data_IF_689049446231
#
_entry.id   IF_689049446231
#
_cell.length_a   1.000
_cell.length_b   1.000
_cell.length_c   1.000
_cell.angle_alpha   90.00
_cell.angle_beta   90.00
_cell.angle_gamma   90.00
#
_symmetry.space_group_name_H-M   'P 1'
#
loop_
_entity.id
_entity.type
_entity.pdbx_description
1 polymer ?
#
# COMPACT_ATOMS: atom_id res chain seq x y z
N UNK A 1 24.52 -21.78 13.92
CA UNK A 1 25.90 -21.64 12.83
C UNK A 1 24.61 -22.41 11.69
N UNK A 2 23.28 -22.43 11.25
CA UNK A 2 22.72 -22.14 10.14
C UNK A 2 22.40 -21.42 9.41
N UNK A 3 22.25 -19.95 9.69
CA UNK A 3 21.91 -18.48 8.89
C UNK A 3 23.08 -18.78 8.00
N UNK A 4 24.02 -18.56 7.88
CA UNK A 4 24.87 -17.65 7.16
C UNK A 4 25.39 -19.08 6.15
N UNK A 5 25.11 -20.71 6.86
CA UNK A 5 25.19 -21.50 5.79
C UNK A 5 24.45 -21.20 4.79
N UNK A 6 23.02 -21.02 5.09
CA UNK A 6 21.80 -21.13 4.18
C UNK A 6 21.83 -19.78 3.21
N UNK A 7 22.39 -18.43 3.69
CA UNK A 7 22.57 -17.15 2.95
C UNK A 7 23.94 -17.85 1.66
N UNK A 8 24.53 -18.52 2.13
CA UNK A 8 25.95 -18.97 1.14
C UNK A 8 24.77 -19.85 -0.01
N UNK A 9 24.53 -21.04 0.21
CA UNK A 9 23.69 -22.34 -0.81
C UNK A 9 23.12 -21.22 -1.65
N UNK A 10 22.00 -20.17 -0.91
CA UNK A 10 21.12 -19.45 -1.54
C UNK A 10 22.20 -18.58 -2.63
N UNK A 11 23.36 -18.09 -1.99
CA UNK A 11 23.65 -16.94 -3.67
C UNK A 11 24.49 -18.46 -4.50
N UNK A 12 24.87 -19.12 -4.02
CA UNK A 12 24.91 -20.24 -4.63
C UNK A 12 24.06 -20.78 -6.40
N UNK A 13 22.52 -20.58 -5.47
CA UNK A 13 21.70 -20.88 -6.61
C UNK A 13 21.31 -19.98 -7.32
N UNK A 14 21.62 -18.45 -6.81
CA UNK A 14 21.39 -17.31 -7.81
C UNK A 14 22.29 -17.12 -9.06
N UNK A 15 23.59 -17.33 -8.41
CA UNK A 15 24.66 -17.52 -9.52
C UNK A 15 24.48 -18.42 -11.00
N UNK A 16 23.80 -19.59 -10.38
CA UNK A 16 23.77 -20.94 -10.99
C UNK A 16 22.54 -20.28 -11.86
N UNK A 17 21.36 -19.89 -11.34
CA UNK A 17 19.74 -19.41 -12.26
C UNK A 17 21.00 -18.53 -13.85
N UNK A 18 22.09 -17.62 -12.87
CA UNK A 18 22.85 -16.93 -13.99
C UNK A 18 23.51 -17.42 -15.16
N UNK A 19 23.98 -18.36 -15.00
CA UNK A 19 24.99 -19.31 -15.58
C UNK A 19 24.59 -20.89 -16.29
N UNK A 20 23.80 -21.65 -15.69
CA UNK A 20 23.69 -22.54 -15.78
C UNK A 20 22.55 -22.81 -16.46
N UNK A 21 21.80 -23.41 -17.52
CA UNK A 21 20.65 -24.22 -17.56
C UNK A 21 20.19 -25.47 -16.79
N UNK A 22 20.86 -26.38 -16.59
CA UNK A 22 20.60 -28.05 -16.50
C UNK A 22 19.39 -28.67 -15.24
N UNK A 23 20.01 -27.22 -14.22
CA UNK A 23 19.62 -27.51 -13.14
C UNK A 23 18.37 -26.92 -12.83
N UNK A 24 17.86 -25.97 -14.06
CA UNK A 24 16.79 -25.35 -13.70
C UNK A 24 15.62 -25.99 -14.11
N UNK A 25 15.94 -27.07 -14.49
CA UNK A 25 14.50 -28.12 -14.92
C UNK A 25 14.18 -28.75 -13.72
N UNK A 26 15.01 -29.01 -12.82
CA UNK A 26 14.87 -30.03 -11.86
C UNK A 26 13.91 -29.09 -10.48
N UNK A 27 12.40 -29.57 -10.04
CA UNK A 27 11.71 -29.01 -9.34
C UNK A 27 12.68 -29.20 -7.71
N UNK A 28 13.34 -30.01 -7.62
CA UNK A 28 14.51 -29.78 -6.09
C UNK A 28 15.21 -28.44 -6.25
N UNK A 29 15.56 -27.94 -7.01
CA UNK A 29 16.13 -26.56 -7.13
C UNK A 29 15.64 -25.50 -6.57
N UNK A 30 14.20 -25.43 -7.73
CA UNK A 30 13.08 -24.49 -6.89
C UNK A 30 12.88 -24.79 -5.36
N UNK A 31 12.41 -26.08 -4.89
CA UNK A 31 11.96 -26.18 -3.69
C UNK A 31 13.29 -25.36 -2.45
N UNK A 32 14.70 -25.43 -2.70
CA UNK A 32 15.68 -25.39 -2.39
C UNK A 32 15.74 -23.57 -2.10
N UNK A 33 15.36 -23.03 -3.59
CA UNK A 33 15.81 -21.56 -3.90
C UNK A 33 14.40 -20.96 -2.77
N UNK A 34 13.53 -21.46 -2.57
CA UNK A 34 11.79 -21.00 -1.90
C UNK A 34 12.26 -21.55 -0.80
N UNK A 35 12.53 -22.94 -0.41
CA UNK A 35 12.88 -22.67 1.06
C UNK A 35 13.73 -22.22 1.94
N UNK A 36 14.62 -22.10 1.46
CA UNK A 36 16.10 -21.32 2.28
C UNK A 36 15.55 -20.52 3.75
N UNK A 37 16.58 -21.00 3.98
CA UNK A 37 16.11 -20.23 5.41
C UNK A 37 16.33 -18.39 5.52
N UNK A 38 15.79 -17.49 4.60
CA UNK A 38 15.89 -16.26 4.43
C UNK A 38 14.65 -15.33 5.12
N UNK A 39 14.85 -14.43 5.79
CA UNK A 39 13.53 -14.29 7.23
C UNK A 39 13.63 -12.75 6.59
N UNK A 40 14.03 -12.14 5.94
CA UNK A 40 13.97 -10.68 5.56
C UNK A 40 14.05 -10.10 4.06
N UNK A 41 13.10 -9.51 3.56
CA UNK A 41 13.56 -8.73 2.36
C UNK A 41 15.27 -8.20 2.04
N UNK A 42 15.32 -7.91 3.10
CA UNK A 42 16.43 -7.03 2.56
C UNK A 42 17.81 -8.18 2.62
N UNK A 43 17.63 -9.26 2.79
CA UNK A 43 18.89 -9.99 3.02
C UNK A 43 18.92 -10.43 1.19
N UNK A 44 16.91 -10.77 1.19
CA UNK A 44 17.33 -11.19 -0.61
C UNK A 44 17.84 -10.08 -1.40
N UNK A 45 17.76 -9.24 -1.08
CA UNK A 45 17.71 -7.91 -1.97
C UNK A 45 19.37 -7.73 -1.84
N UNK A 46 19.76 -7.96 -0.83
CA UNK A 46 21.63 -8.40 -0.66
C UNK A 46 22.22 -9.53 -1.37
N UNK A 47 21.67 -10.54 -1.60
CA UNK A 47 21.79 -11.34 -1.87
C UNK A 47 22.04 -12.01 -3.55
N UNK A 48 21.07 -10.95 -4.15
CA UNK A 48 20.30 -11.13 -5.49
C UNK A 48 20.90 -9.20 -6.14
N UNK A 49 22.11 -8.94 -6.36
CA UNK A 49 22.28 -7.62 -6.77
C UNK A 49 21.72 -7.26 -8.03
N UNK A 50 21.88 -6.25 -8.34
CA UNK A 50 21.33 -5.51 -9.71
C UNK A 50 21.67 -6.26 -10.94
N UNK A 51 22.63 -6.50 -10.50
CA UNK A 51 23.63 -6.90 -12.01
C UNK A 51 23.54 -8.57 -12.22
N UNK A 52 23.29 -9.40 -11.38
CA UNK A 52 22.83 -10.47 -11.18
C UNK A 52 21.49 -10.22 -11.62
N UNK A 53 20.34 -9.52 -11.68
CA UNK A 53 18.99 -9.91 -12.11
C UNK A 53 19.01 -9.18 -13.67
N UNK A 54 19.84 -7.75 -14.02
CA UNK A 54 20.03 -8.07 -15.59
C UNK A 54 20.61 -8.79 -16.33
N UNK A 55 22.13 -9.84 -15.40
CA UNK A 55 22.46 -10.86 -15.91
C UNK A 55 21.27 -11.89 -16.42
N UNK A 56 20.74 -12.07 -15.29
CA UNK A 56 19.62 -13.20 -15.25
C UNK A 56 18.60 -12.72 -16.75
N UNK A 57 17.84 -11.68 -17.14
CA UNK A 57 17.37 -11.05 -17.72
C UNK A 57 17.90 -11.39 -19.14
N UNK A 58 19.01 -10.36 -19.46
CA UNK A 58 19.42 -10.53 -20.85
C UNK A 58 20.35 -12.08 -21.37
N UNK A 59 20.81 -12.65 -20.21
CA UNK A 59 21.69 -13.80 -20.48
C UNK A 59 21.09 -15.43 -20.66
N UNK A 60 19.92 -14.90 -19.47
CA UNK A 60 19.05 -16.30 -19.29
C UNK A 60 17.87 -16.34 -19.24
N UNK A 61 17.10 -15.20 -20.20
CA UNK A 61 15.43 -15.08 -19.72
C UNK A 61 14.93 -16.42 -20.11
N UNK A 62 15.43 -17.44 -20.24
CA UNK A 62 14.66 -18.63 -19.86
C UNK A 62 14.30 -18.89 -18.41
N UNK A 63 15.70 -19.13 -17.40
CA UNK A 63 16.05 -19.09 -16.30
C UNK A 63 15.07 -17.75 -15.51
N UNK A 64 14.54 -16.99 -16.17
CA UNK A 64 14.00 -15.86 -15.29
C UNK A 64 12.47 -16.31 -15.81
N UNK A 65 11.92 -16.19 -16.57
CA UNK A 65 10.94 -16.93 -17.01
C UNK A 65 10.27 -18.00 -15.98
N UNK A 66 11.19 -19.32 -15.77
CA UNK A 66 11.20 -19.96 -15.38
C UNK A 66 10.75 -19.60 -13.44
N UNK A 67 11.67 -18.71 -13.06
CA UNK A 67 11.57 -17.98 -11.59
C UNK A 67 10.14 -17.62 -11.56
N UNK A 68 9.90 -16.87 -12.15
CA UNK A 68 8.34 -16.04 -12.20
C UNK A 68 7.36 -16.80 -12.45
N UNK A 69 7.33 -17.97 -13.11
CA UNK A 69 6.34 -18.96 -13.21
C UNK A 69 6.36 -20.10 -12.16
N UNK A 70 7.56 -20.02 -11.79
CA UNK A 70 7.51 -21.60 -10.97
C UNK A 70 7.42 -20.54 -9.14
N UNK A 71 7.47 -19.21 -8.88
CA UNK A 71 7.18 -18.57 -7.73
C UNK A 71 5.81 -18.15 -7.90
N UNK A 72 4.94 -17.57 -9.35
CA UNK A 72 3.78 -17.41 -9.19
C UNK A 72 2.94 -18.84 -8.59
N UNK A 73 3.08 -20.12 -9.52
CA UNK A 73 2.65 -21.51 -9.22
C UNK A 73 2.70 -21.72 -7.38
N UNK A 74 3.72 -21.62 -7.06
CA UNK A 74 3.85 -21.78 -5.43
C UNK A 74 3.23 -20.37 -4.74
N UNK A 75 2.69 -19.70 -5.11
CA UNK A 75 2.04 -18.85 -4.21
C UNK A 75 0.60 -19.00 -4.10
N UNK A 76 0.23 -19.71 -5.75
CA UNK A 76 -0.78 -20.11 -6.02
C UNK A 76 -1.59 -21.38 -5.24
N UNK A 77 -0.40 -22.16 -5.36
CA UNK A 77 -0.41 -23.50 -4.52
C UNK A 77 -0.77 -23.29 -3.23
N UNK A 78 0.06 -22.03 -2.70
CA UNK A 78 -0.16 -22.19 -1.03
C UNK A 78 -2.08 -21.33 -0.74
N UNK A 79 -2.41 -20.62 -1.92
CA UNK A 79 -3.94 -20.31 -1.80
C UNK A 79 -4.70 -22.08 -1.51
N UNK A 80 -4.31 -22.81 -2.75
CA UNK A 80 -5.24 -23.98 -2.40
C UNK A 80 -4.81 -25.26 -1.20
N UNK A 81 -3.94 -24.92 -0.56
CA UNK A 81 -4.33 -25.38 0.96
C UNK A 81 -3.24 -24.92 1.47
N UNK A 82 -4.30 -23.95 2.29
CA UNK A 82 -4.66 -23.15 3.24
C UNK A 82 -3.25 -23.81 4.70
N UNK A 83 -4.18 -24.72 5.29
CA UNK A 83 -3.47 -25.67 6.14
C UNK A 83 -1.99 -26.27 6.08
N UNK A 84 -1.64 -25.98 4.67
CA UNK A 84 -0.30 -26.75 4.41
C UNK A 84 0.59 -25.69 4.38
N UNK A 85 0.38 -24.32 4.13
CA UNK A 85 1.14 -22.95 3.95
C UNK A 85 2.59 -23.23 4.67
N UNK A 86 3.71 -23.49 4.03
CA UNK A 86 5.05 -22.59 4.79
C UNK A 86 5.18 -21.32 4.38
N UNK A 87 4.84 -20.55 5.71
CA UNK A 87 5.08 -19.30 5.49
C UNK A 87 6.14 -18.57 5.03
N UNK A 88 7.34 -19.25 5.52
CA UNK A 88 8.57 -18.84 4.92
C UNK A 88 8.90 -19.43 2.86
N UNK A 89 8.13 -20.04 2.79
CA UNK A 89 8.38 -20.12 1.28
C UNK A 89 7.54 -19.38 0.66
N UNK A 90 6.18 -19.26 0.99
CA UNK A 90 5.66 -18.18 0.33
C UNK A 90 6.08 -16.28 0.49
N UNK A 91 6.66 -16.29 1.42
CA UNK A 91 7.55 -14.94 1.52
C UNK A 91 8.80 -14.81 0.89
N UNK A 92 9.29 -16.15 0.86
CA UNK A 92 10.31 -16.15 -0.27
C UNK A 92 10.32 -15.65 -1.39
N UNK A 93 9.33 -16.46 -2.19
CA UNK A 93 8.20 -15.94 -3.69
C UNK A 93 8.07 -14.71 -3.75
N UNK A 94 7.33 -13.92 -2.65
CA UNK A 94 6.66 -13.07 -2.93
C UNK A 94 7.88 -12.19 -3.05
N UNK A 95 9.06 -12.45 -2.13
CA UNK A 95 10.51 -11.52 -2.09
C UNK A 95 11.11 -11.48 -3.19
N UNK A 96 11.31 -12.33 -4.00
CA UNK A 96 11.67 -12.72 -5.64
C UNK A 96 11.14 -12.17 -6.43
N UNK A 97 9.90 -12.07 -6.35
CA UNK A 97 8.71 -11.17 -7.68
C UNK A 97 9.11 -10.11 -7.05
N UNK A 98 9.15 -9.37 -6.09
CA UNK A 98 9.39 -7.94 -5.85
C UNK A 98 10.84 -7.62 -6.13
N UNK A 99 11.81 -8.47 -5.74
CA UNK A 99 13.37 -7.85 -6.36
C UNK A 99 13.54 -7.61 -8.07
N UNK A 100 12.78 -8.94 -8.57
CA UNK A 100 13.01 -9.38 -10.05
C UNK A 100 12.09 -8.45 -11.22
N UNK A 101 10.67 -7.95 -10.85
CA UNK A 101 9.81 -7.39 -11.67
C UNK A 101 9.81 -6.21 -11.97
N UNK A 102 10.94 -5.18 -11.27
CA UNK A 102 11.03 -3.99 -11.28
C UNK A 102 12.16 -4.00 -12.95
N UNK A 103 13.16 -4.94 -12.96
CA UNK A 103 13.97 -5.28 -13.65
C UNK A 103 13.43 -5.54 -15.06
N UNK A 104 12.32 -6.69 -15.46
CA UNK A 104 11.31 -6.89 -16.08
C UNK A 104 10.61 -5.64 -16.71
N UNK A 105 9.98 -4.83 -16.32
CA UNK A 105 9.75 -3.67 -16.56
C UNK A 105 10.16 -2.75 -17.47
N UNK A 106 11.87 -2.60 -17.11
CA UNK A 106 13.00 -2.02 -17.65
C UNK A 106 13.35 -2.11 -18.99
N UNK A 107 12.20 -3.50 -19.27
CA UNK A 107 12.78 -4.11 -20.53
C UNK A 107 11.33 -4.18 -21.41
N UNK A 108 11.54 -3.70 -22.57
CA UNK A 108 10.40 -3.50 -23.63
C UNK A 108 10.21 -5.16 -23.78
N UNK A 109 10.91 -6.02 -24.08
CA UNK A 109 10.84 -7.31 -24.68
C UNK A 109 9.82 -8.07 -23.78
N UNK A 110 9.81 -8.13 -22.40
CA UNK A 110 9.49 -8.73 -21.36
C UNK A 110 8.11 -7.42 -21.12
N UNK A 111 7.54 -6.61 -21.62
CA UNK A 111 6.14 -5.85 -21.34
C UNK A 111 4.99 -6.91 -21.77
N UNK A 112 4.68 -7.71 -22.40
CA UNK A 112 3.98 -9.02 -22.13
C UNK A 112 3.66 -9.70 -21.71
N UNK A 113 5.08 -10.29 -20.63
CA UNK A 113 5.30 -11.50 -20.35
C UNK A 113 4.18 -12.06 -19.00
N UNK A 114 3.88 -11.25 -17.96
CA UNK A 114 2.80 -11.41 -17.15
C UNK A 114 1.78 -11.04 -18.13
N UNK A 115 1.13 -10.60 -19.08
CA UNK A 115 -0.51 -10.22 -19.53
C UNK A 115 -0.24 -11.30 -20.71
N UNK A 116 0.50 -11.99 -21.24
CA UNK A 116 0.20 -13.03 -22.89
C UNK A 116 -0.30 -14.00 -21.89
N UNK A 117 -1.55 -14.99 -22.86
CA UNK A 117 -1.21 -16.35 -22.55
C UNK A 117 -0.55 -16.96 -22.28
N UNK A 118 -0.37 -18.53 -21.17
CA UNK A 118 0.78 -19.01 -21.65
C UNK A 118 0.40 -19.92 -22.76
N UNK A 119 1.33 -20.50 -23.35
CA UNK A 119 0.83 -21.74 -24.92
C UNK A 119 -0.02 -22.79 -23.75
N UNK A 120 -1.25 -22.72 -24.66
CA UNK A 120 -2.26 -23.76 -24.48
C UNK A 120 -1.77 -25.51 -24.67
N UNK A 121 -1.19 -25.93 -23.48
CA UNK A 121 -0.89 -26.96 -23.14
C UNK A 121 -2.44 -28.24 -23.54
N UNK A 122 -2.38 -29.22 -24.27
CA UNK A 122 -3.57 -29.59 -25.06
C UNK A 122 -4.30 -30.78 -24.22
N UNK A 123 -4.03 -30.53 -22.28
CA UNK A 123 -4.31 -31.38 -21.28
C UNK A 123 -5.34 -30.45 -20.34
N UNK A 124 -5.53 -29.27 -20.36
CA UNK A 124 -6.27 -28.46 -19.04
C UNK A 124 -7.34 -28.60 -19.49
N UNK A 125 -8.06 -28.74 -18.52
CA UNK A 125 -9.96 -28.39 -18.18
C UNK A 125 -10.06 -26.91 -17.94
N UNK A 126 -9.52 -26.08 -17.29
CA UNK A 126 -9.34 -24.54 -17.16
C UNK A 126 -8.98 -23.81 -18.08
N UNK A 127 -9.67 -22.70 -18.62
CA UNK A 127 -9.20 -21.75 -19.47
C UNK A 127 -7.60 -20.82 -18.99
N UNK A 128 -7.03 -21.32 -19.62
CA UNK A 128 -5.48 -20.23 -19.41
C UNK A 128 -5.95 -18.90 -19.26
N UNK A 129 -5.41 -18.47 -17.89
CA UNK A 129 -5.50 -17.11 -17.68
C UNK A 129 -3.87 -16.57 -18.23
N UNK A 130 -4.06 -14.66 -18.24
CA UNK A 130 -2.71 -14.44 -17.90
C UNK A 130 -1.82 -14.71 -16.63
N UNK A 131 -0.51 -14.97 -16.55
CA UNK A 131 0.09 -14.49 -15.38
C UNK A 131 -0.04 -13.63 -14.27
N UNK A 132 -0.10 -12.02 -14.62
CA UNK A 132 -1.04 -11.36 -14.16
C UNK A 132 -2.00 -11.53 -13.16
N UNK A 133 -2.66 -12.04 -13.79
CA UNK A 133 -4.43 -12.75 -13.73
C UNK A 133 -4.30 -13.54 -11.70
N UNK A 134 -3.37 -14.52 -12.69
CA UNK A 134 -3.14 -15.17 -11.50
C UNK A 134 -2.29 -15.10 -10.56
N UNK A 135 -1.53 -14.07 -10.44
CA UNK A 135 -0.57 -13.63 -9.52
C UNK A 135 -1.51 -12.53 -8.48
N UNK A 136 -2.05 -11.52 -9.12
CA UNK A 136 -2.83 -10.67 -8.37
C UNK A 136 -4.20 -11.31 -7.49
N UNK A 137 -4.71 -12.55 -8.32
CA UNK A 137 -5.69 -13.48 -7.35
C UNK A 137 -5.31 -14.46 -6.63
N UNK A 138 -4.05 -14.63 -6.50
CA UNK A 138 -3.39 -15.14 -5.76
C UNK A 138 -3.19 -14.35 -4.35
N UNK A 139 -2.40 -13.20 -4.74
CA UNK A 139 -1.98 -12.53 -3.75
C UNK A 139 -2.93 -11.66 -2.74
N UNK A 140 -4.30 -11.43 -3.53
CA UNK A 140 -5.44 -10.88 -2.65
C UNK A 140 -5.84 -11.98 -2.06
N UNK A 141 -6.05 -13.54 -2.39
CA UNK A 141 -6.73 -14.36 -1.68
C UNK A 141 -6.17 -14.46 -0.47
N UNK A 142 -4.26 -14.55 -0.66
CA UNK A 142 -3.58 -14.79 0.36
C UNK A 142 -3.62 -13.26 1.79
N UNK A 143 -4.28 -12.12 1.29
CA UNK A 143 -4.68 -10.90 1.86
C UNK A 143 -5.33 -11.43 3.12
N UNK A 144 -6.99 -12.38 3.00
CA UNK A 144 -7.48 -12.87 3.78
C UNK A 144 -7.39 -14.32 3.96
N UNK A 145 -6.31 -14.83 4.08
CA UNK A 145 -6.06 -16.31 4.16
C UNK A 145 -6.04 -16.51 5.45
N UNK A 146 -6.87 -17.30 6.85
CA UNK A 146 -7.24 -17.48 7.65
C UNK A 146 -5.58 -18.30 8.30
N UNK A 147 -5.08 -17.65 9.24
CA UNK A 147 -4.26 -18.13 9.87
C UNK A 147 -2.51 -17.43 9.54
N UNK A 148 -2.76 -17.32 8.28
CA UNK A 148 -1.77 -16.60 7.50
C UNK A 148 -1.73 -14.91 7.45
N UNK A 149 -2.80 -14.51 7.59
CA UNK A 149 -2.70 -13.00 7.53
C UNK A 149 -3.73 -12.40 7.85
N UNK A 150 -4.96 -13.46 8.57
CA UNK A 150 -6.10 -13.02 9.53
C UNK A 150 -6.28 -14.04 9.92
N UNK A 151 -6.76 -13.89 11.02
CA UNK A 151 -6.91 -14.75 12.14
C UNK A 151 -8.39 -15.60 12.15
N UNK A 152 -8.58 -16.92 12.70
CA UNK A 152 -9.65 -17.49 12.17
C UNK A 152 -10.67 -16.98 12.62
N UNK A 153 -12.06 -17.07 12.20
CA UNK A 153 -13.23 -17.09 13.15
C UNK A 153 -13.73 -17.80 13.79
N UNK A 154 -14.07 -17.88 14.97
CA UNK A 154 -14.34 -19.07 15.85
C UNK A 154 -15.88 -19.71 15.42
N UNK A 155 -16.28 -19.54 14.33
CA UNK A 155 -17.69 -20.19 14.03
C UNK A 155 -17.01 -20.98 12.40
N UNK A 156 -15.47 -20.56 12.15
CA UNK A 156 -15.56 -21.14 10.50
C UNK A 156 -15.02 -22.72 11.20
N UNK A 157 -15.55 -23.96 10.31
CA UNK A 157 -14.88 -25.67 10.97
C UNK A 157 -13.63 -25.37 10.80
N UNK A 158 -12.65 -25.97 11.86
CA UNK A 158 -11.36 -25.91 11.67
C UNK A 158 -10.96 -26.89 10.50
N UNK A 159 -10.37 -26.47 9.26
CA UNK A 159 -10.32 -26.65 8.54
C UNK A 159 -10.75 -26.74 6.77
N UNK A 160 -11.59 -25.95 6.75
CA UNK A 160 -12.20 -25.44 5.60
C UNK A 160 -10.96 -24.73 4.38
N UNK A 161 -10.11 -25.67 4.28
CA UNK A 161 -9.16 -25.26 2.76
C UNK A 161 -9.72 -24.35 2.15
N UNK A 162 -10.81 -24.68 1.61
CA UNK A 162 -11.27 -23.77 0.22
C UNK A 162 -11.24 -21.95 0.33
N UNK A 163 -10.34 -21.36 0.74
CA UNK A 163 -10.40 -19.91 0.18
C UNK A 163 -11.60 -19.80 -0.77
N UNK A 164 -11.94 -20.43 -1.59
CA UNK A 164 -12.67 -19.36 -2.46
C UNK A 164 -14.03 -19.40 -1.88
N UNK A 165 -14.39 -20.13 -0.70
CA UNK A 165 -16.04 -20.24 0.21
C UNK A 165 -15.67 -19.06 0.85
N UNK A 166 -14.31 -18.32 0.99
CA UNK A 166 -14.64 -17.20 2.22
C UNK A 166 -15.44 -15.65 1.86
N UNK A 167 -16.14 -15.24 2.84
CA UNK A 167 -16.29 -13.73 3.03
C UNK A 167 -15.15 -12.91 3.63
N UNK A 168 -14.57 -12.63 2.66
CA UNK A 168 -13.31 -11.73 2.88
C UNK A 168 -14.15 -10.48 3.75
N UNK A 169 -15.03 -9.80 3.50
CA UNK A 169 -15.94 -8.93 4.55
C UNK A 169 -16.02 -8.63 6.37
N UNK A 170 -16.15 -10.46 6.45
CA UNK A 170 -15.83 -10.51 7.89
C UNK A 170 -14.36 -10.55 7.98
N UNK A 171 -13.14 -10.57 7.45
CA UNK A 171 -12.02 -10.34 7.86
C UNK A 171 -11.39 -9.26 7.94
N UNK A 172 -12.05 -8.20 7.78
CA UNK A 172 -11.39 -6.47 7.71
C UNK A 172 -10.53 -6.29 8.95
N UNK A 173 -9.36 -5.95 8.04
CA UNK A 173 -8.09 -6.25 9.30
C UNK A 173 -8.05 -4.86 10.35
N UNK A 174 -9.42 -3.80 10.41
CA UNK A 174 -9.61 -3.09 11.28
C UNK A 174 -10.76 -2.30 11.23
N UNK A 175 -11.54 -1.96 12.50
CA UNK A 175 -12.98 -1.27 12.96
C UNK A 175 -12.61 -0.05 11.99
N UNK A 176 -14.08 0.72 11.61
CA UNK A 176 -13.66 1.94 11.01
C UNK A 176 -14.95 1.40 9.94
N UNK A 177 -14.82 2.36 8.50
CA UNK A 177 -16.13 2.11 7.97
C UNK A 177 -16.41 1.60 7.29
N UNK A 178 -17.85 1.14 7.54
CA UNK A 178 -18.24 -0.30 7.08
C UNK A 178 -18.13 -1.25 7.83
N UNK A 179 -17.52 -1.00 8.40
CA UNK A 179 -16.57 -2.31 9.68
C UNK A 179 -16.56 -2.01 11.24
N UNK A 180 -17.76 -2.39 12.39
CA UNK A 180 -17.64 -2.09 13.92
C UNK A 180 -16.98 -3.16 14.34
N UNK A 181 -16.27 -3.90 13.77
CA UNK A 181 -15.53 -5.25 14.48
C UNK A 181 -14.05 -5.33 14.55
N UNK A 182 -13.79 -5.29 15.67
CA UNK A 182 -11.79 -4.71 16.18
C UNK A 182 -11.42 -5.96 16.15
N UNK A 183 -11.11 -6.85 14.70
CA UNK A 183 -9.73 -7.88 14.90
C UNK A 183 -9.27 -7.93 16.02
N UNK A 184 -8.32 -8.79 16.42
CA UNK A 184 -7.02 -9.19 16.90
C UNK A 184 -5.94 -8.95 16.21
N UNK A 185 -4.82 -7.73 16.67
CA UNK A 185 -4.11 -7.58 16.08
C UNK A 185 -2.77 -8.73 16.28
N UNK A 186 -2.48 -9.10 15.18
CA UNK A 186 -1.09 -10.44 15.26
C UNK A 186 0.23 -9.34 14.68
N UNK A 187 1.28 -8.92 14.92
CA UNK A 187 2.35 -8.65 14.43
C UNK A 187 2.82 -9.50 13.53
N UNK A 188 2.85 -11.25 13.18
CA UNK A 188 2.88 -11.93 12.04
C UNK A 188 1.96 -11.49 11.01
N UNK A 189 1.10 -11.53 10.86
CA UNK A 189 -0.51 -11.20 9.67
C UNK A 189 0.26 -9.39 9.09
N UNK A 190 0.58 -8.58 10.44
CA UNK A 190 0.70 -7.06 9.74
C UNK A 190 2.04 -7.53 8.90
N UNK A 191 2.90 -7.89 9.03
CA UNK A 191 4.65 -8.13 8.61
C UNK A 191 4.33 -9.00 7.23
N UNK A 192 3.34 -10.02 7.36
CA UNK A 192 2.91 -10.71 6.07
C UNK A 192 2.25 -9.88 4.96
N UNK A 193 1.04 -9.55 5.65
CA UNK A 193 0.54 -8.23 4.82
C UNK A 193 1.38 -7.12 3.60
N UNK A 194 1.90 -6.75 4.85
CA UNK A 194 3.12 -5.63 4.45
C UNK A 194 3.83 -6.31 2.83
N UNK A 195 4.92 -7.29 3.42
CA UNK A 195 5.15 -7.67 1.97
C UNK A 195 4.49 -7.97 1.05
N UNK A 196 2.94 -8.53 1.07
CA UNK A 196 2.01 -8.70 0.08
C UNK A 196 1.85 -8.15 -0.91
N UNK A 197 1.38 -6.27 -0.16
CA UNK A 197 1.07 -5.25 -0.51
C UNK A 197 2.36 -4.63 -1.05
N UNK A 198 3.61 -4.88 -0.23
CA UNK A 198 4.81 -4.27 -1.60
C UNK A 198 4.94 -5.36 -2.35
N UNK A 199 4.91 -6.04 -2.45
CA UNK A 199 4.81 -7.20 -4.71
C UNK A 199 3.19 -5.81 -4.89
N UNK A 200 2.17 -6.04 -4.36
CA UNK A 200 1.22 -5.45 -5.01
C UNK A 200 2.12 -4.09 -5.74
N UNK A 201 2.56 -3.36 -4.87
CA UNK A 201 3.12 -1.84 -5.26
C UNK A 201 4.46 -1.97 -6.38
N UNK A 202 5.11 -3.60 -6.04
CA UNK A 202 5.72 -3.27 -7.12
C UNK A 202 5.27 -3.48 -8.97
N UNK A 203 4.27 -4.56 -9.04
CA UNK A 203 3.42 -4.68 -10.16
C UNK A 203 2.54 -3.77 -10.69
N UNK A 204 2.00 -2.45 -9.90
CA UNK A 204 1.71 -1.58 -9.76
C UNK A 204 2.17 -0.03 -10.55
N UNK A 205 3.53 -0.58 -10.13
CA UNK A 205 5.08 0.60 -10.86
C UNK A 205 5.34 0.12 -12.06
N UNK A 206 4.87 -0.71 -12.49
CA UNK A 206 4.58 -0.80 -14.47
C UNK A 206 4.57 0.73 -15.13
N UNK A 207 3.51 0.95 -14.27
CA UNK A 207 3.09 2.30 -14.54
C UNK A 207 4.52 3.37 -14.87
N UNK A 208 5.73 3.28 -14.20
CA UNK A 208 7.02 4.14 -14.34
C UNK A 208 7.47 3.83 -15.63
N UNK A 209 7.41 2.95 -15.92
CA UNK A 209 8.33 2.24 -17.32
C UNK A 209 7.39 2.41 -18.37
N UNK A 210 6.07 2.75 -18.50
CA UNK A 210 5.11 2.99 -19.56
C UNK A 210 5.08 4.07 -20.23
N UNK A 211 5.26 4.41 -21.43
CA UNK A 211 4.89 5.70 -21.92
C UNK A 211 3.26 6.27 -21.18
N UNK A 212 3.50 7.78 -21.42
CA UNK A 212 1.98 7.96 -20.59
C UNK A 212 0.72 7.82 -22.00
N UNK A 213 0.94 7.53 -23.22
CA UNK A 213 0.28 7.18 -23.95
C UNK A 213 -0.53 6.34 -23.97
N UNK A 214 0.25 4.99 -23.60
CA UNK A 214 -0.43 3.18 -23.51
C UNK A 214 -1.48 3.69 -22.78
N UNK A 215 -2.86 3.03 -23.84
CA UNK A 215 -4.09 2.64 -23.04
C UNK A 215 -3.65 1.48 -21.79
N UNK A 216 -2.71 0.72 -22.15
CA UNK A 216 -2.71 -0.76 -21.02
C UNK A 216 -2.04 -0.40 -19.63
N UNK A 217 -1.52 1.31 -19.78
CA UNK A 217 -0.76 1.52 -18.77
C UNK A 217 -0.88 1.45 -17.19
N UNK A 218 -1.92 1.48 -17.14
CA UNK A 218 -3.13 1.04 -15.60
C UNK A 218 -3.09 -0.40 -15.44
N UNK A 219 -3.10 -1.49 -16.37
CA UNK A 219 -3.65 -2.85 -16.29
C UNK A 219 -3.61 -3.55 -15.17
N UNK A 220 -2.50 -3.29 -14.08
CA UNK A 220 -2.30 -3.78 -13.22
C UNK A 220 -3.53 -3.54 -12.20
N UNK A 221 -3.62 -2.09 -11.91
CA UNK A 221 -4.58 -1.69 -10.57
C UNK A 221 -5.67 -1.66 -11.33
N UNK A 222 -6.26 -1.61 -13.17
CA UNK A 222 -7.21 -1.56 -13.05
C UNK A 222 -7.62 -3.04 -12.97
N UNK A 223 -7.39 -4.39 -13.11
CA UNK A 223 -7.60 -5.09 -12.50
C UNK A 223 -7.54 -5.86 -10.98
N UNK A 224 -7.17 -4.74 -10.02
CA UNK A 224 -7.03 -5.11 -8.86
C UNK A 224 -8.11 -4.33 -8.18
N UNK A 225 -8.69 -3.11 -8.43
CA UNK A 225 -9.52 -2.24 -8.11
C UNK A 225 -11.00 -2.60 -9.20
N UNK A 226 -11.01 -3.56 -10.22
CA UNK A 226 -12.12 -4.29 -10.62
C UNK A 226 -12.83 -5.10 -10.03
N UNK A 227 -14.36 -5.22 -10.42
CA UNK A 227 -15.61 -6.07 -9.86
C UNK A 227 -14.87 -7.44 -9.93
N UNK A 228 -14.51 -8.28 -11.02
CA UNK A 228 -13.65 -9.51 -10.98
C UNK A 228 -12.97 -9.92 -9.97
N UNK A 229 -12.24 -8.54 -9.34
CA UNK A 229 -11.19 -9.03 -7.82
C UNK A 229 -12.61 -9.06 -7.04
N UNK A 230 -12.40 -10.55 -6.83
CA UNK A 230 -13.89 -11.18 -5.34
C UNK A 230 -13.55 -10.40 -4.17
N UNK A 231 -12.08 -9.92 -3.82
CA UNK A 231 -11.84 -9.03 -2.33
C UNK A 231 -11.94 -7.27 -2.76
N UNK A 232 -12.52 -7.05 -3.80
CA UNK A 232 -12.57 -5.75 -3.95
C UNK A 232 -12.61 -4.80 -3.33
N UNK A 233 -13.48 -4.83 -2.36
CA UNK A 233 -15.01 -4.10 -1.30
C UNK A 233 -13.88 -4.08 0.07
N UNK A 234 -13.61 -6.05 0.36
CA UNK A 234 -12.68 -5.82 2.02
C UNK A 234 -11.57 -5.08 1.71
N UNK A 235 -11.20 -5.12 0.60
CA UNK A 235 -9.54 -4.63 0.08
C UNK A 235 -9.46 -2.66 0.45
N UNK A 236 -10.71 -2.32 -0.26
CA UNK A 236 -10.54 -1.33 0.36
C UNK A 236 -11.21 -0.50 1.83
N UNK A 237 -12.10 -1.37 2.19
CA UNK A 237 -12.28 -1.75 3.24
C UNK A 237 -11.02 -1.46 4.40
N UNK A 238 -10.55 -2.21 4.45
CA UNK A 238 -9.14 -2.88 5.71
C UNK A 238 -8.09 -1.89 5.34
N UNK A 239 -7.91 -1.33 3.97
CA UNK A 239 -7.08 -0.56 3.48
C UNK A 239 -7.22 0.93 4.02
N UNK A 240 -8.44 1.30 3.62
CA UNK A 240 -8.73 2.62 4.29
C UNK A 240 -8.98 2.45 6.23
N UNK A 241 -8.99 1.76 6.77
CA UNK A 241 -9.64 1.58 8.25
C UNK A 241 -8.19 1.21 8.91
N UNK A 242 -7.18 0.76 8.11
CA UNK A 242 -6.08 0.73 8.82
C UNK A 242 -5.24 1.86 9.31
N UNK A 243 -5.22 2.81 8.01
CA UNK A 243 -4.48 4.04 7.67
C UNK A 243 -5.40 4.99 8.80
N UNK A 244 -6.66 4.89 8.46
CA UNK A 244 -7.50 5.75 10.03
C UNK A 244 -7.69 5.43 10.83
N UNK A 245 -7.43 4.40 11.29
CA UNK A 245 -6.99 3.96 12.80
C UNK A 245 -5.76 3.79 13.65
N UNK A 246 -4.96 3.79 12.80
CA UNK A 246 -3.69 4.25 13.56
C UNK A 246 -2.90 4.98 14.45
N UNK A 247 -2.92 4.84 15.81
CA UNK A 247 -2.18 5.68 16.32
C UNK A 247 -0.68 5.32 16.78
N UNK A 248 0.04 6.34 16.50
CA UNK A 248 1.49 6.35 16.65
C UNK A 248 2.15 6.59 18.05
N UNK A 249 1.44 7.58 19.08
CA UNK A 249 1.37 7.61 20.05
C UNK A 249 1.76 6.44 20.88
N UNK A 250 0.18 5.76 20.92
CA UNK A 250 -0.06 4.47 21.63
C UNK A 250 -0.52 4.64 22.67
N UNK A 251 -0.24 4.18 23.96
CA UNK A 251 -0.31 4.93 25.74
C UNK A 251 0.12 5.92 25.79
N UNK A 252 1.01 6.64 24.98
CA UNK A 252 1.41 8.13 25.90
C UNK A 252 2.32 8.44 26.24
N UNK A 253 2.84 7.43 26.48
CA UNK A 253 4.16 7.08 27.19
C UNK A 253 5.33 7.35 26.89
N UNK A 254 6.03 8.56 27.50
CA UNK A 254 7.46 8.83 26.48
C UNK A 254 8.59 7.92 26.11
N UNK A 255 8.91 7.62 24.96
CA UNK A 255 9.74 7.10 24.63
C UNK A 255 8.85 5.56 24.43
N UNK A 256 7.82 5.21 24.20
CA UNK A 256 7.67 3.44 24.16
C UNK A 256 7.47 3.18 23.03
N UNK A 257 7.74 3.91 21.92
CA UNK A 257 8.23 3.34 20.74
C UNK A 257 9.59 2.33 21.18
N UNK A 258 10.43 3.07 21.52
CA UNK A 258 11.42 2.51 21.97
C UNK A 258 11.64 1.39 22.25
N UNK A 259 10.89 1.34 23.61
CA UNK A 259 11.05 -0.46 23.84
C UNK A 259 9.81 -1.47 23.11
N UNK A 260 8.67 -0.70 22.54
CA UNK A 260 7.94 -1.90 21.36
C UNK A 260 8.17 -1.18 20.57
N UNK A 261 8.14 -2.35 19.64
CA UNK A 261 8.25 -2.40 18.28
C UNK A 261 7.00 -2.45 17.67
N UNK A 262 6.73 -1.61 16.78
CA UNK A 262 5.45 -0.74 16.15
C UNK A 262 5.52 -2.38 14.45
N UNK A 263 4.80 -3.01 15.11
CA UNK A 263 4.60 -3.95 13.92
C UNK A 263 3.34 -3.25 12.67
N UNK A 264 2.73 -2.07 13.10
CA UNK A 264 1.50 -1.47 12.47
C UNK A 264 2.31 -0.53 11.37
N UNK A 265 2.83 0.05 12.08
CA UNK A 265 3.61 1.45 10.94
C UNK A 265 3.63 0.97 9.46
N UNK A 266 4.68 0.12 9.06
CA UNK A 266 5.13 -0.65 7.53
C UNK A 266 3.98 -1.24 6.82
N UNK A 267 2.97 -1.75 8.11
CA UNK A 267 1.50 -1.72 7.21
C UNK A 267 1.21 -0.38 6.69
N UNK A 268 0.63 0.20 7.58
CA UNK A 268 0.16 1.46 7.57
C UNK A 268 0.90 2.24 6.35
N UNK A 269 1.94 2.64 6.30
CA UNK A 269 2.66 3.16 5.31
C UNK A 269 2.05 2.53 3.52
N UNK A 270 2.15 1.07 3.83
CA UNK A 270 2.29 0.72 2.65
C UNK A 270 1.15 0.25 2.03
N UNK A 271 -0.04 0.30 2.79
CA UNK A 271 -1.41 0.31 2.89
C UNK A 271 -2.25 1.59 1.97
N UNK A 272 -1.56 2.60 2.91
CA UNK A 272 -1.47 4.04 2.21
C UNK A 272 -0.94 4.25 0.77
N UNK A 273 0.14 3.98 0.64
CA UNK A 273 0.87 4.01 -0.61
C UNK A 273 0.16 3.13 -1.65
N UNK A 274 -0.91 1.84 -1.40
CA UNK A 274 -1.13 1.34 -2.19
C UNK A 274 -2.39 1.72 -2.26
N UNK A 275 -3.51 2.12 -1.03
CA UNK A 275 -5.10 3.24 -1.30
C UNK A 275 -4.58 4.19 -2.47
N UNK A 276 -3.43 5.07 -2.26
CA UNK A 276 -3.39 6.05 -3.12
C UNK A 276 -3.59 5.96 -4.83
N UNK A 277 -2.24 4.95 -4.69
CA UNK A 277 -2.62 4.50 -6.35
C UNK A 277 -3.31 3.61 -7.16
N UNK A 278 -4.63 2.91 -5.87
CA UNK A 278 -5.71 2.32 -6.50
C UNK A 278 -6.31 3.91 -6.59
N UNK A 279 -6.85 4.78 -6.28
CA UNK A 279 -7.49 5.99 -6.19
C UNK A 279 -6.94 7.17 -7.13
N UNK A 280 -5.57 6.52 -8.19
CA UNK A 280 -5.30 7.17 -9.36
C UNK A 280 -6.19 6.79 -10.89
N UNK A 281 -6.31 8.15 -11.33
CA UNK A 281 -7.25 7.47 -12.43
C UNK A 281 -6.67 8.41 -13.94
N UNK A 282 -6.23 8.03 -14.71
CA UNK A 282 -5.35 8.83 -15.97
C UNK A 282 -6.30 8.87 -16.77
N UNK A 283 -8.04 9.33 -16.63
CA UNK A 283 -8.87 9.09 -18.11
C UNK A 283 -8.38 10.92 -18.18
N UNK A 284 -7.91 11.26 -19.28
CA UNK A 284 -8.04 12.92 -19.70
C UNK A 284 -9.58 13.12 -20.44
N UNK A 285 -10.26 11.89 -20.04
CA UNK A 285 -11.88 11.66 -21.39
C UNK A 285 -12.90 12.33 -20.60
N UNK A 286 -13.30 13.28 -21.74
CA UNK A 286 -13.88 14.57 -21.12
C UNK A 286 -15.62 14.45 -20.25
N UNK A 287 -15.85 12.90 -20.30
CA UNK A 287 -17.27 12.38 -19.90
C UNK A 287 -17.40 11.65 -18.59
N UNK A 288 -17.59 12.60 -17.59
CA UNK A 288 -17.34 12.51 -16.21
C UNK A 288 -18.00 11.50 -15.63
N UNK A 289 -19.49 10.94 -16.43
CA UNK A 289 -20.78 10.14 -15.57
C UNK A 289 -20.11 8.83 -15.60
N UNK A 290 -19.84 8.12 -16.89
CA UNK A 290 -19.04 6.56 -16.72
C UNK A 290 -17.54 6.12 -16.35
N UNK A 291 -17.32 8.02 -16.00
CA UNK A 291 -15.40 8.14 -15.50
C UNK A 291 -14.79 7.10 -14.26
N UNK A 292 -15.81 6.45 -13.86
CA UNK A 292 -15.43 5.64 -12.61
C UNK A 292 -15.94 4.20 -12.77
N UNK A 293 -17.16 3.81 -14.07
CA UNK A 293 -17.64 2.72 -13.80
C UNK A 293 -16.35 1.06 -13.24
N UNK A 294 -15.47 1.21 -13.84
CA UNK A 294 -14.53 0.29 -13.40
C UNK A 294 -13.72 0.22 -12.31
N UNK A 295 -13.23 1.31 -11.96
CA UNK A 295 -12.31 1.36 -10.81
C UNK A 295 -13.30 1.47 -9.44
N UNK A 296 -13.84 0.38 -8.68
CA UNK A 296 -14.26 0.12 -7.23
C UNK A 296 -13.94 0.72 -6.22
N UNK A 297 -12.52 1.26 -6.32
CA UNK A 297 -11.80 1.94 -5.42
C UNK A 297 -12.73 3.38 -5.33
N UNK A 298 -12.48 3.76 -6.06
CA UNK A 298 -12.68 5.16 -6.49
C UNK A 298 -14.73 5.26 -6.64
N UNK A 299 -15.07 4.16 -6.55
CA UNK A 299 -16.62 4.10 -6.57
C UNK A 299 -17.10 4.23 -5.41
N UNK A 300 -16.88 3.17 -4.15
CA UNK A 300 -16.44 3.02 -2.65
C UNK A 300 -16.23 4.18 -1.75
N UNK A 301 -15.13 4.68 -2.44
CA UNK A 301 -15.24 6.28 -2.02
C UNK A 301 -15.88 7.19 -2.02
N UNK A 302 -16.40 7.38 -3.43
CA UNK A 302 -17.61 8.67 -3.95
C UNK A 302 -18.95 8.26 -2.94
N UNK A 303 -19.46 6.47 -2.56
CA UNK A 303 -20.39 6.25 -1.77
C UNK A 303 -20.40 6.52 -0.46
N UNK A 304 -19.07 7.03 0.33
CA UNK A 304 -19.71 6.64 1.46
C UNK A 304 -20.12 8.17 1.97
N UNK A 305 -21.08 8.45 2.87
CA UNK A 305 -22.01 9.11 3.19
C UNK A 305 -22.62 9.34 4.64
N UNK A 306 -22.24 8.29 5.65
CA UNK A 306 -22.30 8.34 7.18
C UNK A 306 -21.67 9.17 7.52
N UNK A 307 -22.11 10.19 8.43
CA UNK A 307 -21.50 11.17 8.71
C UNK A 307 -20.17 10.45 9.85
N UNK A 308 -20.89 9.71 10.71
CA UNK A 308 -20.02 8.85 11.87
C UNK A 308 -18.61 8.62 10.69
N UNK A 309 -19.02 7.65 9.57
CA UNK A 309 -17.65 7.54 8.35
C UNK A 309 -16.52 8.72 8.30
N UNK A 310 -17.18 9.43 8.25
CA UNK A 310 -16.31 11.32 7.90
C UNK A 310 -15.90 11.44 9.15
N UNK A 311 -16.41 11.42 10.09
CA UNK A 311 -15.53 11.57 11.28
C UNK A 311 -14.28 10.73 12.11
N UNK A 312 -14.75 9.15 11.29
CA UNK A 312 -13.58 8.66 11.68
C UNK A 312 -12.50 8.82 10.54
N UNK A 313 -13.02 9.30 9.36
CA UNK A 313 -11.91 9.35 8.17
C UNK A 313 -11.05 10.41 8.40
N UNK A 314 -11.67 11.74 9.33
CA UNK A 314 -11.02 12.92 9.73
C UNK A 314 -10.30 13.15 10.40
N UNK A 315 -10.89 12.57 11.45
CA UNK A 315 -10.37 12.42 12.83
C UNK A 315 -8.96 11.73 12.54
N UNK A 316 -9.12 10.59 12.31
CA UNK A 316 -7.85 10.04 11.59
C UNK A 316 -7.06 10.27 11.00
N UNK A 317 -6.88 11.12 9.87
CA UNK A 317 -6.19 12.13 9.11
C UNK A 317 -5.63 12.89 9.39
N UNK A 318 -6.43 13.85 10.52
CA UNK A 318 -5.88 14.68 11.59
C UNK A 318 -5.19 14.34 12.46
N UNK A 319 -5.25 13.62 13.31
CA UNK A 319 -4.46 12.31 14.27
C UNK A 319 -2.88 12.55 13.52
N UNK A 320 -2.80 11.62 12.26
CA UNK A 320 -1.30 11.96 11.49
C UNK A 320 -0.85 13.03 11.40
N UNK A 321 -1.64 14.12 10.56
CA UNK A 321 -1.14 14.84 9.70
C UNK A 321 -0.44 15.67 11.25
N UNK A 322 -1.41 16.17 12.52
CA UNK A 322 -0.60 16.49 13.49
C UNK A 322 0.29 16.24 14.32
N UNK A 323 0.58 14.80 14.38
CA UNK A 323 1.71 13.80 14.38
C UNK A 323 2.97 14.89 14.88
N UNK A 324 3.53 15.30 14.09
CA UNK A 324 4.82 16.01 13.90
C UNK A 324 4.81 17.13 14.97
N UNK A 325 3.80 17.72 14.91
CA UNK A 325 3.53 19.03 15.71
C UNK A 325 3.38 19.17 16.74
N UNK A 326 3.46 17.96 17.61
CA UNK A 326 3.12 17.63 18.73
C UNK A 326 4.42 17.63 19.81
N UNK A 327 4.48 18.79 20.41
CA UNK A 327 5.65 20.06 20.78
C UNK A 327 5.29 18.60 22.45
N UNK A 328 6.85 18.41 22.96
CA UNK A 328 7.03 17.52 24.15
C UNK A 328 7.82 18.12 25.21
N UNK A 329 8.05 18.31 25.92
CA UNK A 329 9.09 18.43 27.45
C UNK A 329 10.53 17.97 27.31
N UNK A 330 10.27 16.77 26.92
CA UNK A 330 10.89 15.80 26.77
C UNK A 330 11.20 15.13 25.26
N UNK A 331 12.81 15.79 24.81
CA UNK A 331 13.20 15.46 23.15
C UNK A 331 12.87 14.14 22.79
N UNK A 332 12.63 14.41 21.79
CA UNK A 332 11.66 12.86 20.74
C UNK A 332 11.32 11.64 21.74
N UNK A 333 10.61 12.30 22.70
CA UNK A 333 9.74 11.50 23.88
C UNK A 333 8.35 10.93 22.87
N UNK A 334 7.96 11.47 21.32
CA UNK A 334 7.08 10.60 21.02
C UNK A 334 7.10 10.27 19.73
N UNK A 335 6.73 9.14 19.35
CA UNK A 335 6.86 8.74 17.63
C UNK A 335 6.39 10.06 16.70
N UNK A 336 7.45 10.20 15.88
CA UNK A 336 7.13 10.94 14.82
C UNK A 336 7.12 9.83 13.83
N UNK A 337 5.61 10.25 12.73
CA UNK A 337 5.28 9.47 11.52
C UNK A 337 6.42 10.43 10.01
N UNK A 338 6.30 9.37 9.61
CA UNK A 338 6.75 10.04 8.07
C UNK A 338 6.31 10.00 6.74
N UNK A 339 4.96 9.65 6.97
CA UNK A 339 4.19 9.86 5.69
C UNK A 339 2.99 11.11 5.37
N UNK A 340 3.44 11.81 5.83
CA UNK A 340 2.48 13.02 5.44
C UNK A 340 2.46 13.51 4.03
N UNK A 341 3.37 13.37 3.37
CA UNK A 341 2.64 13.69 1.93
C UNK A 341 1.40 12.70 0.91
N UNK A 342 1.85 11.47 2.13
CA UNK A 342 0.76 10.35 1.07
C UNK A 342 -0.35 10.75 1.97
N UNK A 343 -0.66 11.32 2.96
CA UNK A 343 -1.97 11.69 3.75
C UNK A 343 -2.25 13.06 3.22
N UNK A 344 -1.53 13.49 3.01
CA UNK A 344 -2.36 14.99 2.30
C UNK A 344 -2.87 14.50 0.63
N UNK A 345 -2.12 13.66 -0.02
CA UNK A 345 -2.52 13.24 -0.95
C UNK A 345 -4.49 12.59 -0.75
N UNK A 346 -4.38 11.42 0.40
CA UNK A 346 -5.26 10.70 0.57
C UNK A 346 -6.44 11.78 0.84
N UNK A 347 -5.97 12.83 1.63
CA UNK A 347 -7.24 13.76 2.14
C UNK A 347 -7.78 14.50 0.77
N UNK A 348 -6.91 15.25 -0.20
CA UNK A 348 -7.12 15.58 -1.78
C UNK A 348 -7.93 14.51 -2.23
N UNK A 349 -7.88 13.06 -2.06
CA UNK A 349 -8.86 12.26 -3.49
C UNK A 349 -10.01 12.15 -2.60
N UNK A 350 -9.96 11.87 -1.20
CA UNK A 350 -11.18 12.07 -0.62
C UNK A 350 -11.64 13.56 -0.99
N UNK A 351 -11.65 14.10 -0.92
CA UNK A 351 -12.26 15.74 -0.86
C UNK A 351 -12.89 15.97 -2.50
N UNK A 352 -11.40 15.29 -3.83
CA UNK A 352 -12.06 15.33 -4.70
C UNK A 352 -12.65 14.50 -5.30
N UNK A 353 -12.83 12.85 -5.07
CA UNK A 353 -14.01 12.14 -5.30
C UNK A 353 -15.18 12.12 -4.42
N UNK A 354 -15.44 12.25 -3.39
CA UNK A 354 -16.40 12.73 -2.46
C UNK A 354 -16.69 14.02 -1.81
N UNK A 355 -17.56 14.76 -2.41
CA UNK A 355 -18.27 16.02 -2.69
C UNK A 355 -18.95 16.30 -0.77
N UNK A 356 -19.48 14.89 -0.70
CA UNK A 356 -20.25 14.66 0.91
C UNK A 356 -19.17 15.35 1.74
N UNK A 357 -17.59 14.49 1.65
CA UNK A 357 -16.85 14.25 3.00
C UNK A 357 -16.17 15.69 2.66
N UNK A 358 -16.14 16.34 1.69
CA UNK A 358 -15.34 17.71 0.88
C UNK A 358 -16.86 18.67 2.12
N UNK A 359 -17.70 18.66 1.88
CA UNK A 359 -19.36 19.59 2.14
C UNK A 359 -19.07 19.31 4.07
N UNK A 360 -18.74 18.27 4.79
CA UNK A 360 -18.61 17.67 5.98
C UNK A 360 -16.95 18.21 6.59
N UNK A 361 -15.83 18.06 5.86
CA UNK A 361 -14.97 18.93 6.30
C UNK A 361 -15.18 20.66 6.54
N UNK A 362 -15.90 20.94 5.36
CA UNK A 362 -15.74 22.62 5.43
C UNK A 362 -16.96 23.12 6.14
N UNK A 363 -18.21 22.56 6.51
CA UNK A 363 -19.04 23.09 7.65
C UNK A 363 -18.44 22.49 9.52
N UNK A 364 -17.78 21.54 9.69
CA UNK A 364 -16.99 21.64 10.47
C UNK A 364 -16.35 22.24 11.00
N UNK A 365 -15.70 22.68 12.39
CA UNK A 365 -14.70 23.75 12.85
C UNK A 365 -13.17 22.83 12.76
N UNK A 366 -13.40 21.55 12.04
CA UNK A 366 -12.02 20.96 12.14
C UNK A 366 -11.28 20.38 10.75
N UNK A 367 -11.95 21.65 9.97
CA UNK A 367 -11.04 22.11 8.80
C UNK A 367 -9.68 23.16 9.14
N UNK A 368 -9.97 23.28 10.40
CA UNK A 368 -8.73 24.20 10.91
C UNK A 368 -8.21 23.44 11.67
N UNK A 369 -8.16 22.37 12.37
CA UNK A 369 -7.64 21.43 12.95
C UNK A 369 -6.92 20.81 11.70
N UNK A 370 -7.26 20.41 10.74
CA UNK A 370 -6.51 19.77 9.08
C UNK A 370 -5.77 21.02 8.51
N UNK A 371 -6.16 22.71 8.48
CA UNK A 371 -5.32 23.17 8.16
C UNK A 371 -3.88 23.60 8.73
N UNK A 372 -4.00 24.08 10.01
CA UNK A 372 -2.70 24.00 10.53
C UNK A 372 -1.54 22.82 10.41
N UNK A 373 -1.51 21.74 10.61
CA UNK A 373 -0.67 20.73 9.76
C UNK A 373 -0.52 20.79 8.30
N UNK A 374 -1.23 21.16 7.72
CA UNK A 374 -0.48 21.67 6.27
C UNK A 374 0.09 23.20 6.09
N UNK A 375 -0.16 23.96 6.70
CA UNK A 375 0.55 25.26 6.75
C UNK A 375 1.79 24.92 7.65
N UNK A 376 2.24 24.03 8.68
CA UNK A 376 3.00 23.65 9.13
C UNK A 376 4.02 22.70 8.09
N UNK A 377 3.54 21.82 7.33
CA UNK A 377 4.20 20.92 6.32
C UNK A 377 4.53 21.93 5.59
N UNK A 378 3.84 23.07 4.82
CA UNK A 378 4.56 24.51 3.56
C UNK A 378 5.02 24.81 4.64
N UNK A 379 5.64 25.65 5.42
CA UNK A 379 6.21 26.01 6.39
C UNK A 379 7.85 25.27 6.66
N UNK A 380 8.05 24.07 6.68
CA UNK A 380 8.63 23.10 7.86
C UNK A 380 9.59 23.02 5.76
N UNK A 381 8.87 23.22 4.53
CA UNK A 381 9.45 22.12 3.72
C UNK A 381 9.84 23.59 2.55
N UNK A 382 9.47 25.20 2.64
CA UNK A 382 9.91 26.08 2.07
C UNK A 382 11.34 25.90 1.21
N UNK A 383 12.11 25.36 2.22
CA UNK A 383 13.56 26.30 2.05
C UNK A 383 14.37 25.02 1.15
N UNK A 384 12.90 23.82 1.12
CA UNK A 384 14.03 22.37 1.15
C UNK A 384 13.32 22.10 -0.47
N UNK A 385 14.12 22.17 -2.12
CA UNK A 385 13.75 21.85 -2.96
C UNK A 385 13.45 20.81 -3.79
N UNK A 386 13.59 19.28 -2.41
CA UNK A 386 13.41 18.15 -2.75
C UNK A 386 12.17 18.01 -2.22
N UNK A 387 11.29 18.46 -1.31
CA UNK A 387 9.89 19.05 -0.82
C UNK A 387 8.68 19.70 -1.64
N UNK A 388 9.40 20.46 -2.70
CA UNK A 388 8.55 20.90 -3.94
C UNK A 388 7.04 20.33 -3.86
N UNK A 389 6.96 18.70 -3.83
CA UNK A 389 5.62 17.80 -4.06
C UNK A 389 4.55 18.03 -2.88
N UNK A 390 5.45 18.31 -1.60
CA UNK A 390 4.21 18.37 -0.57
C UNK A 390 3.97 20.04 -0.68
N UNK A 391 4.37 20.70 -0.90
CA UNK A 391 4.61 22.48 -0.74
C UNK A 391 3.45 22.32 -1.71
N UNK A 392 3.13 21.69 -3.23
CA UNK A 392 1.94 22.18 -4.28
C UNK A 392 1.39 21.03 -3.82
N UNK A 393 1.10 19.96 -2.99
CA UNK A 393 -0.07 19.58 -2.63
C UNK A 393 -0.93 19.74 -1.23
N UNK A 394 -0.07 20.53 -0.46
CA UNK A 394 -0.65 21.60 0.43
C UNK A 394 -1.42 22.45 -0.26
N UNK A 395 -1.00 23.25 -0.90
CA UNK A 395 -0.94 24.60 -1.50
C UNK A 395 -2.65 23.89 -2.45
N UNK A 396 -2.94 23.39 -2.98
CA UNK A 396 -4.12 22.66 -3.70
C UNK A 396 -4.96 22.11 -3.24
N UNK A 397 -4.95 21.37 -1.92
CA UNK A 397 -5.86 21.49 -1.23
C UNK A 397 -6.39 22.79 -0.28
N UNK A 398 -5.23 24.08 -0.02
CA UNK A 398 -6.05 25.08 0.40
C UNK A 398 -6.57 26.06 -0.98
N UNK A 399 -6.12 25.59 -1.99
CA UNK A 399 -7.37 25.97 -2.92
C UNK A 399 -8.41 25.55 -3.08
N UNK A 400 -8.48 23.86 -2.96
CA UNK A 400 -9.71 23.49 -3.38
C UNK A 400 -10.86 23.74 -1.95
N UNK A 401 -9.81 23.73 -0.55
CA UNK A 401 -11.09 24.75 0.10
C UNK A 401 -11.55 26.19 0.24
N UNK A 402 -10.38 26.87 -0.88
CA UNK A 402 -10.86 28.59 -0.42
C UNK A 402 -11.77 28.63 -1.80
N UNK A 403 -11.98 27.95 -2.74
CA UNK A 403 -13.36 27.05 -3.54
C UNK A 403 -14.69 28.13 -2.63
N UNK A 404 -14.56 27.39 -1.27
CA UNK A 404 -16.03 27.78 -0.55
C UNK A 404 -16.10 28.71 0.55
N UNK A 405 -17.26 29.29 0.74
CA UNK A 405 -17.27 30.75 1.11
C UNK A 405 -17.11 30.23 3.18
N UNK A 406 -17.59 28.72 3.55
CA UNK A 406 -17.35 28.62 4.68
C UNK A 406 -15.66 28.75 5.24
N UNK A 407 -15.36 28.09 3.94
CA UNK A 407 -13.62 28.28 4.50
C UNK A 407 -13.18 29.90 4.99
N UNK A 408 -13.29 30.83 4.26
CA UNK A 408 -13.29 32.23 4.52
C UNK A 408 -14.01 32.33 5.66
N UNK A 409 -15.32 31.79 5.96
CA UNK A 409 -15.57 32.23 7.41
C UNK A 409 -15.17 31.42 8.80
N UNK A 410 -14.58 30.32 8.57
CA UNK A 410 -13.90 29.73 9.47
C UNK A 410 -12.33 30.25 10.19
N UNK A 411 -11.70 31.07 8.44
CA UNK A 411 -10.72 31.28 9.11
C UNK A 411 -10.17 32.54 9.75
N UNK A 412 -11.42 33.64 10.44
CA UNK A 412 -11.98 33.88 11.01
C UNK A 412 -11.30 33.63 12.46
N UNK A 413 -11.91 32.62 12.97
CA UNK A 413 -11.18 32.26 14.52
C UNK A 413 -9.83 32.79 14.77
N UNK A 414 -10.20 33.10 15.82
CA UNK A 414 -8.75 33.09 16.83
C UNK A 414 -7.63 32.25 16.79
N UNK A 415 -6.36 32.08 16.42
CA UNK A 415 -5.28 31.02 16.35
C UNK A 415 -4.35 31.36 17.79
N UNK A 416 -4.57 29.91 18.12
CA UNK A 416 -4.07 29.59 19.16
C UNK A 416 -2.85 28.55 19.06
N UNK A 417 -1.46 29.30 18.96
CA UNK A 417 -0.43 28.52 18.52
C UNK A 417 0.26 27.00 19.86
N UNK A 418 -0.53 25.82 19.07
CA UNK A 418 -0.62 25.01 19.31
C UNK A 418 1.16 24.21 19.36
N UNK A 419 1.83 24.68 18.05
CA UNK A 419 3.23 24.29 17.26
C UNK A 419 3.83 25.10 16.76
N UNK A 420 5.00 25.30 17.00
CA UNK A 420 6.10 25.89 16.36
C UNK A 420 5.94 25.71 14.99
N UNK A 421 5.39 26.64 14.26
CA UNK A 421 5.15 26.94 12.91
C UNK A 421 6.12 27.94 12.82
N UNK A 422 7.46 27.45 11.76
CA UNK A 422 7.92 28.84 11.65
C UNK A 422 7.44 30.36 10.97
N UNK A 423 7.22 31.29 11.50
CA UNK A 423 6.32 32.22 11.49
C UNK A 423 7.04 32.98 12.62
N UNK A 424 6.57 34.71 12.05
CA UNK A 424 6.97 35.62 13.12
C UNK A 424 5.79 35.59 14.30
N UNK A 425 6.20 36.06 15.47
CA UNK A 425 5.12 35.78 16.08
C UNK A 425 4.14 36.82 16.07
N UNK A 426 2.82 36.51 16.23
CA UNK A 426 1.41 37.38 16.49
C UNK A 426 0.25 36.95 16.97
N UNK A 427 -0.65 37.86 17.19
CA UNK A 427 -1.95 37.74 17.53
C UNK A 427 -2.85 38.14 16.71
N UNK A 428 -3.65 37.08 16.39
CA UNK A 428 -4.48 37.20 15.15
C UNK A 428 -5.55 35.43 14.81
N UNK A 429 -5.50 35.47 13.66
CA UNK A 429 -6.80 34.74 13.20
C UNK A 429 -5.98 33.28 12.71
N UNK A 430 -7.06 32.39 12.17
CA UNK A 430 -5.76 31.33 11.36
C UNK A 430 -6.05 32.07 9.65
N UNK A 431 -6.83 33.14 9.52
CA UNK A 431 -6.31 33.73 8.49
C UNK A 431 -5.29 34.52 7.97
N UNK A 432 -4.44 35.06 9.19
CA UNK A 432 -3.15 35.80 9.30
C UNK A 432 -2.46 34.67 9.56
N UNK A 433 -2.34 33.73 10.44
CA UNK A 433 -1.39 32.29 9.88
C UNK A 433 -1.21 31.95 8.76
N UNK A 434 -2.22 31.89 8.14
CA UNK A 434 -2.52 31.13 6.72
C UNK A 434 -1.56 32.48 5.58
N UNK A 435 -1.83 33.48 5.93
CA UNK A 435 -0.80 34.52 4.97
C UNK A 435 0.54 34.70 5.38
N UNK A 436 1.08 34.52 6.50
CA UNK A 436 2.07 34.53 6.88
C UNK A 436 2.75 33.21 6.78
N UNK A 437 2.26 32.37 6.26
CA UNK A 437 3.06 30.74 5.76
C UNK A 437 3.37 31.48 4.06
N UNK A 438 2.24 31.30 3.66
CA UNK A 438 2.02 31.86 2.19
C UNK A 438 3.13 33.33 1.52
N UNK A 439 2.77 34.21 2.47
CA UNK A 439 3.83 35.43 1.75
C UNK A 439 4.75 35.98 2.52
#
# INVERSE_FOLDING_TARGET
>A
MGNSGSKINFRKAVVELTTKKSKVEEDAFWEELCASNINSAADIFSLITADDVRSLRDNSPSNLAALCYKTVDRITAACNSPSAISSTKVLNCIRLLTRVCPYLFEDSDWKCFFWSLPPAEENEQFPHQPLAYTLISALTDLLFCPEFTVSSLRNHPEGSDDLSAIDSCEYIWEAGVGFATKPPQVAEHDQRRTEILKLLLTCFSEVIYVSVSDENRMRWIARFTSAENRHVLPLFTSLLNIVCAYDPVGFGVPYNYLLFTDSREPLVQTALQVLIVCLDSETQSSDKKNEYADNFFINYLSRIHREEDFEFMLKGMTRLLTNPLVATYLPSSTKKITCHQELLVLLWKCCEYNQKFMFYLLKTSDVLEVLVPILFHISASRNDSARVGLIHMGVFIILLLSGERNFGVRLNKPYTPRAAIDVQSFTGTHADLLILVCY
#
